data_IF_599746117171
#
_entry.id   IF_599746117171
#
_cell.length_a   1.000
_cell.length_b   1.000
_cell.length_c   1.000
_cell.angle_alpha   90.00
_cell.angle_beta   90.00
_cell.angle_gamma   90.00
#
_symmetry.space_group_name_H-M   'P 1'
#
loop_
_entity.id
_entity.type
_entity.pdbx_description
1 polymer ?
#
# COMPACT_ATOMS: atom_id res chain seq x y z
N UNK A 1 3.30 3.93 30.07
CA UNK A 1 3.60 4.68 28.89
C UNK A 1 2.69 5.55 27.50
N UNK A 2 2.97 6.81 28.10
CA UNK A 2 2.36 7.42 27.00
C UNK A 2 1.66 7.00 25.53
N UNK A 3 -0.01 6.87 25.24
CA UNK A 3 -0.27 5.89 23.97
C UNK A 3 -0.65 6.78 23.22
N UNK A 4 -0.51 6.79 21.78
CA UNK A 4 -0.85 7.64 20.31
C UNK A 4 -2.02 7.78 20.84
N UNK A 5 -3.36 8.55 20.74
CA UNK A 5 -4.42 8.59 20.19
C UNK A 5 -4.52 9.05 18.59
N UNK A 6 -5.44 7.64 18.06
CA UNK A 6 -5.66 7.94 16.45
C UNK A 6 -7.32 7.95 16.50
N UNK A 7 -7.20 8.54 15.05
CA UNK A 7 -8.23 8.66 14.46
C UNK A 7 -8.04 7.88 13.51
N UNK A 8 -8.95 7.11 12.87
CA UNK A 8 -9.49 6.31 11.62
C UNK A 8 -10.39 6.79 10.89
N UNK A 9 -10.02 7.59 9.30
CA UNK A 9 -11.02 7.49 8.33
C UNK A 9 -11.00 6.13 7.54
N UNK A 10 -12.69 6.06 7.57
CA UNK A 10 -12.84 4.75 6.53
C UNK A 10 -12.76 3.22 7.40
N UNK A 11 -14.12 2.98 8.01
CA UNK A 11 -13.92 1.84 9.01
C UNK A 11 -13.42 0.71 8.65
N UNK A 12 -13.70 0.25 6.99
CA UNK A 12 -13.43 -0.86 6.45
C UNK A 12 -12.60 -1.41 6.58
N UNK A 13 -11.56 -0.62 5.59
CA UNK A 13 -10.33 -1.28 5.59
C UNK A 13 -9.28 -0.55 6.81
N UNK A 14 -10.19 0.42 7.40
CA UNK A 14 -9.25 1.33 8.47
C UNK A 14 -9.29 -0.31 9.77
N UNK A 15 -9.82 -1.22 9.41
CA UNK A 15 -10.43 -2.14 10.92
C UNK A 15 -8.94 -3.01 10.91
N UNK A 16 -7.61 -3.02 9.94
CA UNK A 16 -6.41 -3.91 10.47
C UNK A 16 -5.84 -2.81 11.39
N UNK A 17 -5.81 -1.36 10.98
CA UNK A 17 -5.33 -0.15 12.12
C UNK A 17 -5.74 0.15 13.34
N UNK A 18 -7.20 0.07 13.59
CA UNK A 18 -8.31 -0.45 14.51
C UNK A 18 -7.49 -1.43 15.46
N UNK A 19 -7.44 -2.99 14.56
CA UNK A 19 -7.05 -3.88 15.40
C UNK A 19 -5.20 -3.75 16.23
N UNK A 20 -4.50 -3.00 15.56
CA UNK A 20 -3.95 -2.60 15.75
C UNK A 20 -3.62 -1.93 16.85
N UNK A 21 -4.27 -0.74 17.41
CA UNK A 21 -4.28 0.37 18.40
C UNK A 21 -4.92 -0.80 19.51
N UNK A 22 -5.66 -1.37 19.45
CA UNK A 22 -6.77 -2.27 20.27
C UNK A 22 -5.24 -3.50 20.86
N UNK A 23 -4.14 -4.16 19.99
CA UNK A 23 -3.71 -5.16 20.33
C UNK A 23 -1.79 -4.90 21.12
N UNK A 24 -1.87 -3.67 20.67
CA UNK A 24 -0.01 -3.19 20.62
C UNK A 24 -0.22 -2.51 21.96
N UNK A 25 -1.01 -1.97 22.61
CA UNK A 25 -0.63 -1.42 23.73
C UNK A 25 0.09 0.31 23.69
N UNK A 26 0.73 0.62 22.60
CA UNK A 26 1.22 1.82 22.60
C UNK A 26 0.50 3.10 21.69
N UNK A 27 -0.08 2.10 21.44
CA UNK A 27 -1.19 3.63 21.09
C UNK A 27 -2.48 3.51 21.49
N UNK A 28 -3.62 4.02 20.81
CA UNK A 28 -5.32 4.08 21.12
C UNK A 28 -5.99 4.85 20.24
N UNK A 29 -7.26 3.84 19.63
CA UNK A 29 -8.33 4.30 18.83
C UNK A 29 -9.17 5.17 19.62
N UNK A 30 -9.54 6.41 19.46
CA UNK A 30 -10.12 7.55 20.20
C UNK A 30 -11.43 8.07 19.15
N UNK A 31 -11.01 7.73 17.81
CA UNK A 31 -12.31 8.27 16.88
C UNK A 31 -12.27 7.30 15.72
N UNK A 32 -13.40 7.11 14.87
CA UNK A 32 -13.73 6.50 13.43
C UNK A 32 -15.17 7.21 13.05
N UNK A 33 -14.34 7.56 11.82
CA UNK A 33 -14.97 8.25 10.56
C UNK A 33 -15.47 7.65 9.56
N UNK A 34 -16.48 7.23 8.85
CA UNK A 34 -16.78 6.45 7.83
C UNK A 34 -18.08 7.09 7.35
N UNK A 35 -18.18 7.63 5.93
CA UNK A 35 -19.71 8.09 5.44
C UNK A 35 -20.60 6.52 5.51
N UNK A 36 -19.93 5.61 5.38
CA UNK A 36 -21.08 4.73 5.09
C UNK A 36 -21.25 4.02 6.85
N UNK A 37 -22.94 4.32 7.13
CA UNK A 37 -23.13 4.05 8.70
C UNK A 37 -23.08 2.83 9.06
N UNK A 38 -23.54 1.70 8.20
CA UNK A 38 -23.49 0.39 8.50
C UNK A 38 -22.02 0.37 8.98
N UNK A 39 -20.94 0.82 8.51
CA UNK A 39 -19.54 0.22 9.04
C UNK A 39 -18.89 0.91 10.49
N UNK A 40 -19.72 1.85 10.57
CA UNK A 40 -19.84 2.43 12.12
C UNK A 40 -20.21 1.98 12.99
N UNK A 41 -21.72 1.46 12.97
CA UNK A 41 -22.47 0.67 13.66
C UNK A 41 -21.81 -1.11 14.01
N UNK A 42 -21.51 -1.55 13.02
CA UNK A 42 -20.45 -2.54 13.14
C UNK A 42 -19.21 -2.41 14.35
N UNK A 43 -18.88 -1.30 14.49
CA UNK A 43 -17.38 -1.17 15.23
C UNK A 43 -18.09 -0.53 16.20
N UNK A 44 -19.05 0.05 16.59
CA UNK A 44 -19.33 -0.14 18.08
C UNK A 44 -20.06 -1.21 18.24
N UNK A 45 -20.66 -2.74 17.41
CA UNK A 45 -20.99 -4.10 17.97
C UNK A 45 -19.68 -4.50 18.61
N UNK A 46 -18.38 -4.19 17.88
CA UNK A 46 -16.93 -4.92 18.10
C UNK A 46 -16.63 -4.36 19.07
N UNK A 47 -16.88 -3.05 19.74
CA UNK A 47 -16.24 -2.46 20.52
C UNK A 47 -16.82 -1.85 21.77
N UNK A 48 -17.67 -2.80 21.99
CA UNK A 48 -18.89 -1.84 22.93
C UNK A 48 -18.40 -1.15 24.30
N UNK A 49 -17.71 -2.12 24.74
CA UNK A 49 -16.29 -1.32 26.27
C UNK A 49 -15.54 -0.17 25.80
N UNK A 50 -15.71 0.57 24.50
CA UNK A 50 -14.51 1.41 24.45
C UNK A 50 -15.10 2.79 24.23
N UNK A 51 -14.32 3.98 24.77
CA UNK A 51 -15.01 5.49 24.54
C UNK A 51 -14.46 5.90 23.43
N UNK A 52 -14.85 5.22 22.51
CA UNK A 52 -14.52 5.58 20.51
C UNK A 52 -15.43 6.38 20.72
N UNK A 53 -15.15 7.37 19.96
CA UNK A 53 -16.27 8.82 18.85
C UNK A 53 -16.79 7.90 17.40
N UNK A 54 -17.81 8.49 17.35
CA UNK A 54 -17.85 7.49 15.94
C UNK A 54 -19.00 9.13 15.11
N UNK A 55 -17.96 9.41 13.68
CA UNK A 55 -18.46 10.70 13.21
C UNK A 55 -18.55 9.88 11.85
N UNK A 56 -19.77 10.48 10.97
CA UNK A 56 -20.24 10.56 9.69
C UNK A 56 -19.59 11.67 8.85
N UNK A 57 -19.21 12.82 9.28
CA UNK A 57 -19.05 14.00 8.86
C UNK A 57 -17.21 13.85 8.90
N UNK A 58 -16.24 14.22 8.10
CA UNK A 58 -14.67 14.17 8.29
C UNK A 58 -14.56 15.71 9.04
N UNK A 59 -15.37 16.73 8.42
CA UNK A 59 -14.49 17.98 9.50
C UNK A 59 -15.29 18.25 10.95
N UNK A 60 -16.11 17.64 11.10
CA UNK A 60 -16.10 17.22 13.04
C UNK A 60 -15.56 16.13 13.21
N UNK A 61 -14.86 14.89 12.71
CA UNK A 61 -13.78 14.10 13.31
C UNK A 61 -12.48 14.63 12.90
N UNK A 62 -12.03 15.60 12.46
CA UNK A 62 -10.78 16.45 12.57
C UNK A 62 -10.25 17.08 13.37
N UNK A 63 -11.60 17.41 14.00
CA UNK A 63 -11.74 18.46 15.03
C UNK A 63 -11.91 17.77 16.93
N UNK A 64 -11.43 16.05 16.57
CA UNK A 64 -11.42 14.86 18.07
C UNK A 64 -10.03 15.47 18.39
N UNK A 65 -10.25 15.18 19.76
CA UNK A 65 -8.46 15.32 20.65
C UNK A 65 -7.76 13.94 20.06
N UNK A 66 -6.99 13.96 19.45
CA UNK A 66 -5.96 13.01 18.72
C UNK A 66 -4.88 13.38 18.45
N UNK A 67 -4.02 12.79 18.20
CA UNK A 67 -2.17 12.67 17.85
C UNK A 67 -2.41 12.67 16.52
N UNK A 68 -2.53 11.56 15.80
CA UNK A 68 -2.74 11.32 14.72
C UNK A 68 -4.41 10.88 13.91
N UNK A 69 -3.78 10.62 12.46
CA UNK A 69 -5.31 10.49 11.70
C UNK A 69 -4.65 9.15 10.92
N UNK A 70 -5.49 7.75 11.05
CA UNK A 70 -4.95 6.68 9.78
C UNK A 70 -6.39 7.18 8.49
N UNK A 71 -5.41 7.26 7.08
CA UNK A 71 -6.55 6.94 5.79
C UNK A 71 -6.39 6.24 5.58
N UNK A 72 -8.00 5.50 5.12
CA UNK A 72 -8.19 4.52 4.84
C UNK A 72 -9.47 4.23 3.84
N UNK A 73 -9.70 5.47 3.52
CA UNK A 73 -10.89 5.88 2.80
C UNK A 73 -10.51 5.68 1.37
N UNK A 74 -11.09 6.09 0.65
CA UNK A 74 -10.77 6.06 -1.07
C UNK A 74 -9.20 6.52 -1.33
N UNK A 75 -8.69 5.45 -1.64
CA UNK A 75 -7.26 5.97 -2.74
C UNK A 75 -7.11 7.48 -3.25
N UNK A 76 -7.93 7.37 -3.76
CA UNK A 76 -8.09 8.98 -4.96
C UNK A 76 -8.20 10.34 -3.75
N UNK A 77 -8.59 9.86 -2.85
CA UNK A 77 -8.78 11.04 -1.82
C UNK A 77 -7.39 11.37 -0.25
N UNK A 78 -6.66 10.30 -0.76
CA UNK A 78 -5.63 10.23 0.67
C UNK A 78 -5.01 11.73 0.96
N UNK A 79 -4.38 12.44 -0.59
CA UNK A 79 -4.02 13.55 -0.53
C UNK A 79 -4.64 14.39 -0.26
N UNK A 80 -5.59 15.05 -0.52
CA UNK A 80 -6.66 16.22 0.23
C UNK A 80 -6.85 15.88 1.97
N UNK A 81 -7.50 14.64 2.34
CA UNK A 81 -7.77 14.56 3.62
C UNK A 81 -6.07 14.56 4.47
N UNK A 82 -5.29 13.99 3.83
CA UNK A 82 -3.19 13.99 4.44
C UNK A 82 -3.18 15.15 4.95
N UNK A 83 -3.71 16.55 3.67
CA UNK A 83 -3.24 17.88 4.01
C UNK A 83 -3.93 18.90 5.14
N UNK A 84 -5.10 18.66 4.50
CA UNK A 84 -6.00 18.74 5.75
C UNK A 84 -5.60 18.86 6.88
N UNK A 85 -5.58 17.40 7.42
CA UNK A 85 -5.29 16.84 8.57
C UNK A 85 -3.94 17.06 9.52
N UNK A 86 -2.59 17.50 8.52
CA UNK A 86 -1.85 18.18 8.87
C UNK A 86 -1.82 19.74 8.90
N UNK A 87 -3.02 20.08 8.10
CA UNK A 87 -3.20 21.48 8.88
C UNK A 87 -3.65 21.57 10.52
N UNK A 88 -4.11 20.66 10.93
CA UNK A 88 -4.87 20.81 12.06
C UNK A 88 -3.68 20.13 13.26
N UNK A 89 -2.36 20.06 12.71
CA UNK A 89 -1.62 19.49 13.63
C UNK A 89 -1.75 18.30 14.27
N UNK A 90 -1.74 17.18 12.93
CA UNK A 90 -2.26 15.64 13.26
C UNK A 90 -1.40 14.93 12.60
N UNK A 91 -0.07 14.15 12.71
CA UNK A 91 0.34 12.76 12.38
C UNK A 91 -0.65 12.19 11.33
N UNK A 92 0.22 11.93 9.99
CA UNK A 92 -0.83 10.91 9.26
C UNK A 92 -0.23 9.56 9.00
N UNK A 93 -0.66 8.64 9.26
CA UNK A 93 -0.73 7.28 8.28
C UNK A 93 -1.43 7.34 7.28
N UNK A 94 -1.26 7.34 5.72
CA UNK A 94 -1.76 7.33 4.80
C UNK A 94 -2.07 5.71 3.93
N UNK A 95 -2.80 5.09 3.72
CA UNK A 95 -3.14 3.79 2.95
C UNK A 95 -2.59 3.87 1.54
N UNK A 96 -2.59 3.27 0.78
CA UNK A 96 -2.33 3.48 -0.50
C UNK A 96 -3.16 4.06 -1.59
N UNK A 97 -3.39 4.62 -2.31
CA UNK A 97 -2.04 5.47 -2.95
C UNK A 97 -1.81 6.94 -2.13
N UNK A 98 -0.72 7.70 -2.12
CA UNK A 98 -0.28 8.64 -1.73
C UNK A 98 -1.43 10.07 -2.42
N UNK A 99 -1.24 9.88 -3.76
CA UNK A 99 -2.24 10.94 -4.43
C UNK A 99 -2.35 10.57 -5.72
N UNK A 100 -3.87 11.31 -6.16
CA UNK A 100 -4.14 10.57 -7.76
C UNK A 100 -3.93 11.78 -8.99
N UNK A 101 -3.20 12.80 -8.65
CA UNK A 101 -2.75 14.07 -9.30
C UNK A 101 -1.30 14.56 -9.38
N UNK A 102 -0.63 15.20 -9.97
CA UNK A 102 0.65 16.03 -9.94
C UNK A 102 0.55 17.16 -8.92
N UNK A 103 -0.13 17.65 -9.39
CA UNK A 103 -1.41 18.67 -8.06
C UNK A 103 -1.22 18.27 -6.81
N UNK A 104 -1.69 17.23 -6.60
CA UNK A 104 -1.65 16.81 -4.96
C UNK A 104 -0.44 15.93 -4.15
N UNK A 105 0.36 15.61 -5.35
CA UNK A 105 1.75 15.59 -5.13
C UNK A 105 2.54 15.96 -4.70
N UNK A 106 2.55 17.74 -5.50
CA UNK A 106 3.18 18.80 -4.98
C UNK A 106 2.99 19.31 -3.99
N UNK A 107 1.14 19.32 -3.91
CA UNK A 107 0.47 19.66 -2.29
C UNK A 107 0.33 19.07 -1.11
N UNK A 108 0.65 18.25 -1.28
CA UNK A 108 1.20 16.78 -0.07
C UNK A 108 2.52 16.84 0.04
N UNK A 109 3.67 17.18 -0.20
CA UNK A 109 5.00 17.07 -0.40
C UNK A 109 5.19 18.95 0.74
N UNK A 110 4.73 19.67 0.27
CA UNK A 110 4.96 20.98 0.75
C UNK A 110 4.10 21.26 2.40
N UNK A 111 2.54 20.28 2.26
CA UNK A 111 2.17 19.92 3.33
C UNK A 111 3.14 19.56 4.40
N UNK A 112 3.84 18.20 4.44
CA UNK A 112 4.65 17.30 5.12
C UNK A 112 5.92 18.35 5.22
N UNK A 113 6.42 19.13 4.64
CA UNK A 113 7.68 19.68 4.22
C UNK A 113 7.31 21.16 5.74
N UNK A 114 6.43 21.51 5.28
CA UNK A 114 5.85 22.82 6.44
C UNK A 114 5.69 22.24 7.76
N UNK A 115 4.96 21.18 8.33
CA UNK A 115 4.08 20.91 9.01
C UNK A 115 4.69 20.71 10.27
N UNK A 116 6.04 19.60 10.39
CA UNK A 116 7.01 18.91 10.75
C UNK A 116 6.74 17.89 11.79
N UNK A 117 5.44 17.82 11.01
CA UNK A 117 4.45 16.00 11.65
C UNK A 117 5.05 14.83 10.56
N UNK A 118 4.86 13.62 11.62
CA UNK A 118 4.97 12.57 10.68
C UNK A 118 4.16 12.15 9.99
N UNK A 119 4.55 11.85 8.43
CA UNK A 119 3.47 11.02 7.30
C UNK A 119 4.09 9.67 7.33
N UNK A 120 3.27 8.91 7.08
CA UNK A 120 3.83 7.35 7.13
C UNK A 120 3.01 7.14 5.68
N UNK A 121 3.54 6.51 4.85
CA UNK A 121 2.71 5.51 3.98
C UNK A 121 2.53 4.53 4.34
N UNK A 122 1.52 3.64 3.65
CA UNK A 122 0.81 2.36 4.67
C UNK A 122 1.10 1.12 3.26
N UNK A 123 2.56 1.11 2.55
CA UNK A 123 2.32 0.23 1.31
C UNK A 123 3.02 -1.13 2.03
N UNK A 124 2.38 -1.54 2.89
CA UNK A 124 2.33 -3.04 3.45
C UNK A 124 2.95 -4.27 2.54
N UNK A 125 3.47 -4.01 1.48
CA UNK A 125 3.73 -5.14 1.30
C UNK A 125 5.79 -5.46 1.11
N UNK A 126 5.97 -3.76 1.46
CA UNK A 126 7.04 -3.65 2.45
C UNK A 126 7.85 -4.54 3.49
N UNK A 127 7.02 -4.54 4.19
CA UNK A 127 6.80 -5.07 5.24
C UNK A 127 6.01 -6.66 5.49
N UNK A 128 5.75 -6.92 4.54
CA UNK A 128 5.58 -8.81 5.03
C UNK A 128 6.86 -9.54 4.70
N UNK A 129 7.42 -10.68 5.32
CA UNK A 129 8.00 -11.30 5.66
C UNK A 129 9.21 -11.82 4.98
N UNK A 130 9.17 -11.56 3.75
CA UNK A 130 10.17 -11.90 2.54
C UNK A 130 10.46 -10.41 2.00
N UNK A 131 10.23 -9.52 1.79
CA UNK A 131 10.62 -8.29 0.92
C UNK A 131 11.24 -7.51 2.78
N UNK A 132 10.72 -7.46 3.53
CA UNK A 132 11.37 -7.57 5.15
C UNK A 132 12.97 -8.14 5.50
N UNK A 133 13.11 -9.16 5.15
CA UNK A 133 14.06 -9.86 5.05
C UNK A 133 15.39 -9.80 3.91
N UNK A 134 14.40 -9.34 2.90
CA UNK A 134 15.31 -9.07 1.44
C UNK A 134 16.37 -7.89 1.83
N UNK A 135 15.23 -6.38 2.54
CA UNK A 135 15.25 -5.55 2.71
C UNK A 135 17.22 -5.59 3.62
N UNK A 136 17.14 -6.21 4.60
CA UNK A 136 18.08 -6.12 5.60
C UNK A 136 18.99 -6.63 4.98
N UNK A 137 19.20 -7.91 3.99
CA UNK A 137 19.96 -8.55 3.60
C UNK A 137 20.65 -7.64 2.46
N UNK A 138 19.94 -6.39 1.75
CA UNK A 138 20.67 -5.36 0.90
C UNK A 138 21.56 -4.66 1.90
N UNK A 139 20.73 -4.03 2.82
CA UNK A 139 21.14 -3.54 3.53
C UNK A 139 23.00 -3.64 4.31
N UNK A 140 22.60 -4.95 4.64
CA UNK A 140 24.29 -5.86 4.57
C UNK A 140 25.02 -6.24 3.65
N UNK A 141 24.57 -5.78 2.37
CA UNK A 141 25.53 -5.92 1.53
C UNK A 141 25.65 -7.13 0.56
N UNK A 142 24.77 -7.55 1.17
CA UNK A 142 24.83 -9.29 0.36
C UNK A 142 24.57 -9.55 -0.67
N UNK A 143 24.15 -9.03 -1.74
CA UNK A 143 24.35 -9.02 -2.75
C UNK A 143 24.92 -7.82 -4.04
N UNK A 144 25.50 -7.02 -2.99
CA UNK A 144 25.86 -5.52 -3.53
C UNK A 144 25.06 -4.80 -4.21
N UNK A 145 25.32 -3.98 -4.97
CA UNK A 145 24.28 -2.73 -5.92
C UNK A 145 23.64 -3.42 -6.87
N UNK A 146 21.84 -3.02 -6.81
CA UNK A 146 21.32 -3.71 -7.45
C UNK A 146 21.34 -2.99 -9.19
N UNK A 147 21.49 -4.43 -9.89
CA UNK A 147 21.35 -3.82 -11.59
C UNK A 147 20.19 -4.40 -11.73
N UNK A 148 19.12 -5.29 -11.52
CA UNK A 148 18.09 -5.57 -12.32
C UNK A 148 17.07 -5.84 -11.13
N UNK A 149 15.69 -5.67 -11.12
CA UNK A 149 14.67 -6.49 -10.66
C UNK A 149 13.44 -7.14 -11.40
N UNK A 150 13.07 -7.97 -10.90
CA UNK A 150 11.71 -8.29 -11.27
C UNK A 150 10.38 -8.46 -10.06
N UNK A 151 9.46 -7.50 -10.10
CA UNK A 151 8.05 -7.37 -9.22
C UNK A 151 6.82 -7.62 -9.75
N UNK A 152 5.83 -8.40 -9.43
CA UNK A 152 4.96 -8.70 -9.41
C UNK A 152 3.92 -8.67 -8.56
N UNK A 153 2.63 -7.96 -8.68
CA UNK A 153 1.64 -7.87 -7.82
C UNK A 153 0.36 -8.10 -8.85
N UNK A 154 0.43 -9.46 -9.48
CA UNK A 154 -0.75 -10.41 -9.97
C UNK A 154 -1.95 -10.37 -8.50
N UNK A 155 -3.22 -10.00 -8.72
CA UNK A 155 -4.01 -10.05 -7.70
C UNK A 155 -5.43 -10.53 -8.40
N UNK A 156 -5.76 -11.57 -8.32
CA UNK A 156 -7.17 -11.88 -8.79
C UNK A 156 -8.83 -11.70 -8.20
N UNK A 157 -8.56 -10.54 -8.20
CA UNK A 157 -9.99 -9.50 -7.46
C UNK A 157 -11.36 -9.52 -8.40
N UNK A 158 -11.09 -10.64 -8.56
CA UNK A 158 -12.52 -10.72 -9.48
C UNK A 158 -13.92 -10.83 -8.44
N UNK A 159 -13.50 -12.39 -7.67
CA UNK A 159 -14.06 -12.85 -6.16
C UNK A 159 -14.61 -11.95 -5.43
N UNK A 160 -13.95 -11.03 -5.05
CA UNK A 160 -14.00 -10.07 -3.68
C UNK A 160 -14.43 -8.49 -4.47
N UNK A 161 -15.02 -8.38 -6.02
CA UNK A 161 -14.86 -7.13 -7.02
C UNK A 161 -15.89 -6.64 -5.65
N UNK A 162 -17.28 -7.42 -5.90
CA UNK A 162 -18.57 -6.69 -5.85
C UNK A 162 -18.08 -6.34 -4.26
N UNK A 163 -17.52 -6.92 -3.45
CA UNK A 163 -17.36 -6.41 -1.88
C UNK A 163 -16.25 -5.13 -1.50
N UNK A 164 -15.70 -5.11 -2.17
CA UNK A 164 -14.66 -3.71 -2.59
C UNK A 164 -14.81 -3.00 -3.21
N UNK A 165 -15.91 -3.02 -4.25
CA UNK A 165 -16.56 -1.86 -5.05
C UNK A 165 -17.90 -1.24 -4.51
N UNK A 166 -18.65 -2.20 -3.34
CA UNK A 166 -20.01 -2.08 -3.24
C UNK A 166 -21.35 -1.75 -4.27
N UNK A 167 -20.57 -2.69 -5.59
CA UNK A 167 -21.27 -2.61 -6.79
C UNK A 167 -21.48 -1.03 -7.40
N UNK A 168 -20.86 0.20 -6.63
CA UNK A 168 -20.88 1.27 -7.21
C UNK A 168 -19.93 1.46 -8.65
N UNK A 169 -21.05 2.13 -9.74
CA UNK A 169 -20.37 2.65 -10.71
C UNK A 169 -18.91 3.45 -10.83
N UNK A 170 -19.50 4.53 -10.20
CA UNK A 170 -18.49 5.65 -10.01
C UNK A 170 -17.38 5.37 -8.43
N UNK A 171 -17.51 4.20 -8.27
CA UNK A 171 -16.26 3.70 -7.37
C UNK A 171 -15.01 3.87 -7.72
N UNK A 172 -14.06 4.55 -7.23
CA UNK A 172 -12.85 4.71 -7.47
C UNK A 172 -12.02 3.21 -8.35
N UNK A 173 -12.04 2.30 -8.02
CA UNK A 173 -11.66 1.02 -8.53
C UNK A 173 -12.28 0.70 -10.01
N UNK A 174 -13.16 1.36 -10.15
CA UNK A 174 -13.88 0.91 -11.36
C UNK A 174 -13.35 2.02 -12.31
N UNK A 175 -12.79 2.61 -12.40
CA UNK A 175 -12.28 3.57 -12.71
C UNK A 175 -11.21 4.64 -12.70
N UNK A 176 -10.24 3.62 -11.99
CA UNK A 176 -8.68 4.24 -12.25
C UNK A 176 -8.56 3.33 -13.42
N UNK A 177 -6.84 3.99 -14.11
CA UNK A 177 -6.16 3.24 -14.89
C UNK A 177 -5.59 2.02 -14.57
N UNK A 178 -4.59 1.29 -15.41
CA UNK A 178 -4.24 -0.29 -15.11
C UNK A 178 -2.72 -0.06 -14.21
N UNK A 179 -1.79 1.23 -14.60
CA UNK A 179 -0.69 1.83 -13.62
C UNK A 179 -1.35 2.30 -12.51
N UNK A 180 -2.21 2.51 -12.42
CA UNK A 180 -2.46 3.28 -10.77
C UNK A 180 -1.81 2.66 -9.54
N UNK A 181 -2.37 0.83 -9.65
CA UNK A 181 -1.92 0.20 -8.13
C UNK A 181 -0.70 0.09 -8.45
N UNK A 182 0.24 0.63 -8.85
CA UNK A 182 1.96 -0.21 -8.72
C UNK A 182 2.41 -0.50 -7.74
N UNK A 183 1.93 0.08 -6.72
CA UNK A 183 2.88 0.63 -5.65
C UNK A 183 3.36 -1.31 -4.65
N UNK A 184 2.32 -2.33 -4.80
CA UNK A 184 2.67 -3.00 -4.20
C UNK A 184 3.40 -4.26 -5.13
N UNK A 185 3.61 -3.69 -6.26
CA UNK A 185 4.85 -4.71 -7.36
C UNK A 185 6.10 -3.69 -7.07
N UNK A 186 6.11 -2.53 -7.17
CA UNK A 186 7.33 -1.73 -7.10
C UNK A 186 7.93 -1.13 -5.89
N UNK A 187 6.88 -0.87 -4.92
CA UNK A 187 7.22 -0.50 -3.65
C UNK A 187 8.52 -1.32 -3.01
N UNK A 188 8.07 -2.64 -2.90
CA UNK A 188 9.14 -2.88 -2.11
C UNK A 188 10.75 -3.14 -2.66
N UNK A 189 10.70 -3.37 -3.65
CA UNK A 189 12.18 -3.07 -4.68
C UNK A 189 12.55 -1.45 -4.34
N UNK A 190 11.98 -0.42 -4.39
CA UNK A 190 12.31 1.34 -4.20
C UNK A 190 12.64 0.94 -3.00
N UNK A 191 11.99 0.46 -1.57
CA UNK A 191 12.13 0.26 -0.17
C UNK A 191 13.17 -0.54 0.12
N UNK A 192 13.64 -1.76 -0.37
CA UNK A 192 14.77 -2.57 -0.29
C UNK A 192 15.99 -1.45 -0.31
N UNK A 193 15.98 -1.28 -1.50
CA UNK A 193 16.96 -0.19 -2.59
C UNK A 193 17.63 1.12 -2.23
N UNK A 194 16.16 1.45 -1.49
CA UNK A 194 16.46 3.28 -1.95
C UNK A 194 17.08 4.32 -3.47
N UNK A 195 16.78 3.22 -4.16
CA UNK A 195 16.99 4.03 -5.61
C UNK A 195 15.86 4.60 -5.92
N UNK A 196 15.98 5.74 -6.37
CA UNK A 196 14.94 6.44 -7.16
C UNK A 196 14.64 6.16 -8.57
N UNK A 197 13.37 5.79 -9.01
CA UNK A 197 12.57 5.69 -10.27
C UNK A 197 12.99 7.46 -10.83
N UNK A 198 13.57 7.13 -12.15
CA UNK A 198 13.85 8.67 -13.34
C UNK A 198 13.28 8.27 -14.46
N UNK A 199 13.19 6.85 -15.34
CA UNK A 199 12.22 7.23 -16.06
C UNK A 199 11.40 5.81 -16.30
N UNK A 200 10.08 5.90 -17.25
CA UNK A 200 9.10 5.08 -17.37
C UNK A 200 8.50 4.89 -18.28
N UNK A 201 8.42 3.50 -18.91
CA UNK A 201 7.36 3.25 -20.20
C UNK A 201 6.59 2.07 -19.73
N UNK A 202 5.76 2.22 -20.28
CA UNK A 202 4.03 1.30 -20.04
C UNK A 202 3.91 0.91 -21.09
N UNK A 203 3.24 -0.49 -20.44
CA UNK A 203 2.25 -1.49 -21.76
C UNK A 203 0.99 -1.50 -20.61
N UNK A 204 0.00 -1.48 -21.74
CA UNK A 204 -1.52 -1.85 -20.69
C UNK A 204 -1.80 -2.77 -21.79
N UNK A 205 -2.45 -4.04 -21.37
CA UNK A 205 -2.75 -5.47 -21.90
C UNK A 205 -4.51 -4.64 -22.30
N UNK A 206 -4.78 -5.52 -22.95
CA UNK A 206 -6.17 -5.32 -23.47
C UNK A 206 -7.19 -5.75 -22.53
N UNK A 207 -8.67 -5.03 -22.63
CA UNK A 207 -9.81 -5.16 -21.84
C UNK A 207 -10.43 -6.44 -22.00
N UNK A 208 -10.83 -7.43 -21.08
CA UNK A 208 -11.07 -8.81 -21.33
C UNK A 208 -12.74 -8.69 -20.49
N UNK A 209 -13.24 -10.00 -21.03
CA UNK A 209 -15.14 -10.18 -20.72
C UNK A 209 -14.94 -10.29 -18.94
N UNK A 210 -13.68 -10.86 -18.31
CA UNK A 210 -13.68 -11.06 -16.58
C UNK A 210 -13.24 -9.63 -16.29
N UNK A 211 -13.00 -8.31 -17.02
CA UNK A 211 -13.02 -7.13 -16.01
C UNK A 211 -14.70 -6.57 -16.54
N UNK A 212 -14.60 -6.73 -17.70
CA UNK A 212 -15.58 -6.07 -18.25
C UNK A 212 -17.13 -6.87 -17.32
N UNK A 213 -17.58 -8.04 -17.41
CA UNK A 213 -18.40 -8.62 -15.92
C UNK A 213 -18.08 -7.79 -14.51
N UNK A 214 -17.55 -7.52 -13.72
CA UNK A 214 -17.02 -6.94 -12.82
C UNK A 214 -17.60 -5.53 -12.53
N UNK A 215 -17.34 -4.83 -13.51
CA UNK A 215 -17.68 -3.10 -13.58
C UNK A 215 -16.56 -2.44 -13.91
N UNK A 216 -15.42 -3.32 -14.15
CA UNK A 216 -14.35 -2.92 -13.98
C UNK A 216 -13.82 -2.10 -15.80
N UNK A 217 -13.24 -1.04 -16.12
CA UNK A 217 -13.06 -0.36 -17.16
C UNK A 217 -11.53 -0.48 -17.95
N UNK A 218 -10.23 -0.49 -16.79
CA UNK A 218 -9.34 -0.45 -17.90
C UNK A 218 -8.65 -2.05 -17.82
N UNK A 219 -7.73 -2.29 -18.54
CA UNK A 219 -7.16 -3.19 -19.02
C UNK A 219 -6.52 -3.98 -17.88
N UNK A 220 -6.48 -5.68 -18.26
CA UNK A 220 -6.37 -6.54 -17.36
C UNK A 220 -5.34 -6.68 -16.48
N UNK A 221 -3.96 -6.36 -17.22
CA UNK A 221 -2.58 -5.79 -16.28
C UNK A 221 -1.77 -4.85 -16.94
N UNK A 222 -0.89 -4.39 -16.30
CA UNK A 222 0.46 -3.78 -16.98
C UNK A 222 1.60 -3.82 -16.52
N UNK A 223 2.34 -3.08 -17.44
CA UNK A 223 3.94 -3.83 -17.22
C UNK A 223 4.38 -2.77 -17.44
N UNK A 224 5.59 -2.22 -16.54
CA UNK A 224 6.17 -1.06 -16.22
C UNK A 224 8.02 -1.29 -16.33
N UNK A 225 8.47 -0.85 -17.16
CA UNK A 225 10.05 -0.61 -17.21
C UNK A 225 10.28 0.43 -17.02
N UNK A 226 11.11 0.25 -15.34
CA UNK A 226 11.56 1.42 -14.81
C UNK A 226 12.73 1.89 -14.76
N UNK A 227 13.86 2.68 -14.69
CA UNK A 227 14.87 2.58 -14.57
C UNK A 227 15.31 3.80 -13.77
N UNK A 228 16.15 2.98 -12.77
CA UNK A 228 16.32 3.56 -11.45
C UNK A 228 17.58 5.13 -11.86
N UNK A 229 18.07 5.56 -10.57
CA UNK A 229 19.47 6.64 -10.45
C UNK A 229 20.83 6.18 -10.99
N UNK A 230 20.56 4.90 -10.44
CA UNK A 230 22.22 4.57 -10.62
C UNK A 230 22.51 3.46 -11.94
N UNK A 231 21.15 3.37 -12.67
CA UNK A 231 20.91 2.95 -13.78
C UNK A 231 20.79 1.54 -13.99
N UNK A 232 19.80 0.96 -12.82
CA UNK A 232 19.58 -0.57 -12.30
C UNK A 232 18.10 -0.26 -13.58
N UNK A 233 17.86 -1.48 -13.37
CA UNK A 233 16.02 -1.56 -14.14
C UNK A 233 15.33 -2.30 -13.62
N UNK A 234 14.05 -1.70 -13.39
CA UNK A 234 13.32 -2.81 -12.52
C UNK A 234 12.07 -3.19 -13.90
N UNK A 235 11.60 -4.51 -13.37
CA UNK A 235 10.31 -5.32 -14.50
C UNK A 235 9.14 -4.98 -13.64
N UNK A 236 8.24 -4.16 -13.52
CA UNK A 236 7.16 -4.24 -12.84
C UNK A 236 5.58 -4.56 -13.03
N UNK A 237 5.04 -5.89 -12.54
CA UNK A 237 3.79 -6.44 -13.13
C UNK A 237 2.84 -6.23 -12.45
N UNK A 238 2.14 -6.02 -12.81
CA UNK A 238 0.45 -6.06 -11.52
C UNK A 238 -0.79 -5.88 -12.35
N UNK A 239 -2.00 -6.27 -12.20
CA UNK A 239 -2.82 -6.87 -12.27
C UNK A 239 -4.30 -7.65 -12.19
N UNK A 240 -5.31 -8.03 -12.74
CA UNK A 240 -6.04 -8.68 -12.79
C UNK A 240 -5.74 -10.13 -12.99
N UNK A 241 -4.86 -10.58 -13.10
CA UNK A 241 -4.99 -12.14 -13.63
C UNK A 241 -5.62 -13.10 -13.02
N UNK A 242 -5.65 -14.62 -13.41
CA UNK A 242 -6.45 -15.18 -12.60
C UNK A 242 -5.94 -16.05 -11.60
N UNK A 243 -4.53 -16.36 -11.83
CA UNK A 243 -3.95 -16.48 -10.02
C UNK A 243 -3.06 -15.44 -9.45
N UNK A 244 -3.24 -15.35 -8.26
CA UNK A 244 -2.35 -14.60 -7.19
C UNK A 244 -0.80 -14.96 -7.51
N UNK A 245 0.17 -14.24 -7.66
CA UNK A 245 1.39 -13.77 -7.07
C UNK A 245 1.88 -12.40 -7.00
N UNK A 246 2.69 -12.97 -6.03
CA UNK A 246 3.71 -11.95 -5.09
C UNK A 246 4.58 -12.21 -5.21
N UNK A 247 5.45 -11.27 -6.33
CA UNK A 247 6.88 -12.25 -6.63
C UNK A 247 8.26 -10.96 -6.81
N UNK A 248 9.32 -10.91 -6.09
CA UNK A 248 9.99 -10.25 -5.73
C UNK A 248 11.54 -10.82 -6.03
N UNK A 249 12.13 -10.11 -6.73
CA UNK A 249 13.91 -10.81 -7.56
C UNK A 249 14.67 -9.41 -7.26
N UNK A 250 15.46 -9.52 -6.59
CA UNK A 250 16.85 -8.73 -6.96
C UNK A 250 18.05 -9.25 -7.67
N UNK A 251 18.81 -8.79 -8.83
CA UNK A 251 19.97 -9.00 -8.88
C UNK A 251 20.89 -8.10 -8.43
N UNK A 252 21.60 -7.98 -7.70
CA UNK A 252 22.91 -7.15 -7.78
C UNK A 252 24.51 -7.27 -8.07
N UNK A 253 25.18 -6.52 -7.77
CA UNK A 253 26.54 -7.07 -8.28
C UNK A 253 26.94 -8.02 -8.14
N UNK A 254 26.95 -8.61 -7.04
CA UNK A 254 27.65 -9.79 -6.16
C UNK A 254 26.65 -10.65 -5.82
N UNK A 255 25.43 -11.00 -5.88
CA UNK A 255 24.23 -12.16 -5.61
C UNK A 255 23.20 -11.71 -6.60
N UNK A 256 21.87 -12.25 -6.15
CA UNK A 256 20.81 -12.30 -6.49
C UNK A 256 19.85 -12.97 -5.37
N UNK A 257 19.14 -12.18 -5.51
CA UNK A 257 17.52 -12.78 -3.70
C UNK A 257 16.77 -12.61 -4.79
N UNK A 258 15.99 -13.45 -4.01
CA UNK A 258 13.84 -13.79 -4.71
C UNK A 258 13.11 -14.20 -3.46
N UNK A 259 11.72 -13.72 -3.30
CA UNK A 259 11.04 -14.43 -2.53
C UNK A 259 10.48 -15.61 -3.47
N UNK A 260 9.43 -16.71 -2.60
CA UNK A 260 9.31 -17.75 -2.88
C UNK A 260 7.94 -17.31 -3.30
N UNK A 261 6.92 -17.60 -5.03
CA UNK A 261 5.78 -17.44 -5.21
C UNK A 261 4.96 -18.48 -4.39
N UNK A 262 3.44 -17.67 -3.70
CA UNK A 262 3.01 -17.71 -3.20
C UNK A 262 2.06 -19.56 -3.67
N UNK A 263 2.30 -20.19 -4.52
CA UNK A 263 2.08 -21.94 -4.78
C UNK A 263 2.92 -22.41 -4.68
N UNK A 264 4.53 -21.91 -3.91
CA UNK A 264 5.44 -22.90 -4.24
C UNK A 264 5.49 -23.07 -2.76
N UNK A 265 5.31 -22.14 -1.42
CA UNK A 265 5.73 -22.27 -0.27
C UNK A 265 5.65 -20.63 0.12
N UNK A 266 5.16 -19.76 0.41
CA UNK A 266 5.36 -18.75 0.38
C UNK A 266 5.96 -18.49 1.99
N UNK A 267 6.46 -17.40 1.58
CA UNK A 267 7.86 -16.35 2.56
C UNK A 267 8.60 -17.16 2.78
N UNK A 268 8.94 -17.87 2.23
CA UNK A 268 10.95 -18.04 1.75
C UNK A 268 10.98 -17.49 1.36
N UNK A 269 12.24 -16.88 1.27
CA UNK A 269 13.39 -16.68 0.36
C UNK A 269 14.68 -17.39 -0.26
N UNK A 270 14.68 -17.57 -1.31
CA UNK A 270 15.96 -17.74 -2.09
C UNK A 270 16.80 -17.05 -2.00
N UNK A 271 17.64 -17.49 -1.59
CA UNK A 271 19.19 -16.56 -1.68
C UNK A 271 20.26 -16.77 -2.78
N UNK A 272 20.84 -16.49 -4.19
CA UNK A 272 21.88 -16.94 -4.82
C UNK A 272 23.29 -16.01 -4.59
N UNK A 273 24.10 -16.41 -3.69
CA UNK A 273 25.08 -15.49 -3.52
C UNK A 273 26.42 -15.92 -4.38
N UNK A 274 27.07 -14.68 -5.46
CA UNK A 274 28.11 -15.50 -5.37
C UNK A 274 29.23 -13.65 -5.10
N UNK A 275 29.78 -14.70 -4.43
CA UNK A 275 31.22 -13.50 -3.44
C UNK A 275 32.22 -12.96 -5.12
N UNK A 276 32.09 -12.07 -5.51
CA UNK A 276 33.14 -11.91 -6.39
C UNK A 276 35.02 -11.67 -6.17
N UNK A 277 34.32 -11.52 -5.03
CA UNK A 277 36.31 -11.35 -3.93
C UNK A 277 36.60 -12.70 -4.08
N UNK A 278 35.74 -13.63 -4.01
CA UNK A 278 35.94 -14.96 -2.97
C UNK A 278 36.33 -15.75 -4.55
N UNK A 279 35.90 -15.11 -6.05
CA UNK A 279 36.01 -16.08 -7.37
C UNK A 279 37.61 -16.17 -7.17
N UNK A 280 37.92 -17.81 -7.06
CA UNK A 280 39.20 -18.22 -7.29
C UNK A 280 39.03 -19.07 -8.64
N UNK A 281 38.89 -18.94 -10.15
CA UNK A 281 39.04 -19.47 -11.11
C UNK A 281 38.24 -19.57 -12.43
N UNK A 282 37.65 -20.69 -12.63
CA UNK A 282 37.17 -20.55 -13.84
C UNK A 282 35.47 -20.39 -13.70
N UNK A 283 35.15 -20.53 -12.17
CA UNK A 283 33.62 -20.47 -11.43
C UNK A 283 33.59 -20.18 -10.30
N UNK A 284 33.27 -19.62 -9.51
CA UNK A 284 33.22 -19.02 -8.15
C UNK A 284 32.08 -20.19 -7.79
N UNK A 285 32.40 -19.95 -6.57
CA UNK A 285 31.70 -21.22 -5.62
C UNK A 285 30.38 -20.46 -5.15
N UNK A 286 29.14 -20.94 -5.69
CA UNK A 286 27.79 -20.33 -5.32
C UNK A 286 27.28 -20.46 -3.84
N UNK A 287 27.07 -19.57 -3.01
CA UNK A 287 26.25 -19.94 -1.91
C UNK A 287 24.53 -19.43 -2.11
N UNK A 288 23.90 -20.74 -1.88
CA UNK A 288 22.74 -20.69 -2.21
C UNK A 288 22.15 -21.08 -0.85
N UNK A 289 21.28 -20.29 -0.24
CA UNK A 289 20.35 -19.97 0.76
C UNK A 289 18.79 -20.04 0.69
N UNK A 290 18.14 -21.29 1.28
CA UNK A 290 16.63 -21.39 1.08
C UNK A 290 16.12 -21.58 2.73
N UNK A 291 14.96 -20.45 3.01
CA UNK A 291 14.74 -20.37 4.16
C UNK A 291 13.65 -19.75 4.48
N UNK A 292 12.62 -19.56 4.96
CA UNK A 292 11.75 -18.87 5.82
C UNK A 292 12.12 -17.81 7.07
N UNK A 293 12.17 -16.51 6.41
CA UNK A 293 12.42 -15.43 7.82
C UNK A 293 11.72 -15.78 8.92
N UNK A 294 12.13 -15.49 9.97
CA UNK A 294 11.77 -15.00 11.53
C UNK A 294 11.61 -13.47 11.21
N UNK A 295 10.27 -12.77 11.77
CA UNK A 295 10.85 -11.19 12.24
C UNK A 295 10.91 -11.18 14.00
N UNK A 296 11.18 -9.86 13.91
CA UNK A 296 10.74 -9.48 15.68
C UNK A 296 9.39 -8.96 15.58
N UNK A 297 8.70 -9.46 16.97
CA UNK A 297 7.41 -9.47 16.86
C UNK A 297 6.30 -10.47 15.65
N UNK A 298 6.96 -11.75 15.52
CA UNK A 298 6.38 -12.61 14.85
C UNK A 298 4.90 -13.55 15.34
N UNK A 299 4.90 -13.80 16.56
CA UNK A 299 3.78 -13.76 17.40
C UNK A 299 2.80 -12.87 17.07
N UNK A 300 2.92 -11.46 17.56
CA UNK A 300 1.86 -10.69 17.20
C UNK A 300 1.41 -10.34 16.19
N UNK A 301 2.39 -10.11 14.88
CA UNK A 301 2.11 -9.97 13.70
C UNK A 301 1.38 -10.70 12.58
N UNK A 302 1.18 -12.14 13.13
CA UNK A 302 0.79 -13.30 12.06
C UNK A 302 -0.95 -12.83 12.24
N UNK A 303 -1.45 -12.10 13.03
CA UNK A 303 -2.71 -12.10 13.47
C UNK A 303 -3.55 -10.85 12.41
N UNK A 304 -2.24 -9.96 11.72
CA UNK A 304 -2.60 -9.31 10.82
C UNK A 304 -2.68 -9.72 9.57
N UNK A 305 -3.52 -8.92 8.60
CA UNK A 305 -3.45 -8.78 7.17
C UNK A 305 -2.04 -8.90 6.54
N UNK A 306 -2.34 -9.34 4.92
CA UNK A 306 -0.90 -9.20 4.62
C UNK A 306 0.72 -9.90 4.93
N UNK A 307 0.15 -10.98 5.62
CA UNK A 307 1.09 -11.51 6.47
C UNK A 307 1.66 -10.89 7.21
N UNK A 308 1.30 -10.23 8.04
CA UNK A 308 2.01 -9.17 8.87
C UNK A 308 2.24 -7.88 8.63
N UNK A 309 2.50 -7.66 7.61
CA UNK A 309 2.72 -6.43 6.96
C UNK A 309 1.96 -5.12 7.04
N UNK A 310 0.76 -5.32 7.49
CA UNK A 310 0.08 -4.23 8.25
C UNK A 310 0.02 -4.40 9.68
N UNK A 311 0.48 -4.51 10.33
CA UNK A 311 1.12 -4.54 11.89
C UNK A 311 2.28 -3.74 11.44
N UNK A 312 3.26 -3.88 10.75
CA UNK A 312 4.84 -3.33 11.11
C UNK A 312 4.61 -1.61 10.55
N UNK A 313 3.57 -1.81 9.44
CA UNK A 313 3.59 -0.23 9.00
C UNK A 313 3.10 0.93 9.60
N UNK A 314 2.05 0.11 10.72
CA UNK A 314 1.39 0.96 11.84
C UNK A 314 2.14 0.79 13.12
N UNK A 315 3.15 -0.08 13.56
CA UNK A 315 4.08 -0.25 14.57
C UNK A 315 4.98 0.85 14.17
N UNK A 316 5.82 1.14 13.11
CA UNK A 316 7.01 2.03 12.87
C UNK A 316 6.43 3.86 12.80
N UNK A 317 5.03 3.51 12.28
CA UNK A 317 4.36 4.77 12.54
C UNK A 317 4.15 5.60 14.13
N UNK A 318 3.46 4.62 14.27
CA UNK A 318 3.40 4.94 16.08
C UNK A 318 4.61 5.29 16.74
N UNK A 319 5.73 4.31 16.35
CA UNK A 319 7.25 4.44 17.26
C UNK A 319 8.23 5.24 16.72
N UNK A 320 7.85 6.06 15.46
CA UNK A 320 8.11 7.27 14.72
C UNK A 320 7.71 8.37 15.60
N UNK A 321 6.31 8.40 15.43
CA UNK A 321 5.85 9.73 16.40
C UNK A 321 6.22 9.29 18.21
N UNK A 322 6.52 7.97 18.94
CA UNK A 322 6.68 7.90 20.30
C UNK A 322 8.00 8.57 20.42
N UNK A 323 9.29 9.20 19.04
CA UNK A 323 10.42 10.07 19.12
C UNK A 323 11.59 8.69 18.50
N UNK A 324 11.41 7.19 18.30
CA UNK A 324 12.29 6.11 17.80
C UNK A 324 12.55 7.01 15.94
N UNK A 325 13.73 7.43 15.96
CA UNK A 325 14.47 8.27 14.87
C UNK A 325 14.79 6.74 13.87
N UNK A 326 14.62 5.74 14.33
CA UNK A 326 15.18 4.49 13.45
C UNK A 326 13.74 3.75 12.51
N UNK A 327 13.06 4.15 13.15
CA UNK A 327 11.33 3.61 12.87
C UNK A 327 11.50 3.52 11.48
N UNK A 328 11.60 2.44 10.81
CA UNK A 328 11.72 2.06 9.45
C UNK A 328 10.22 2.46 8.92
N UNK A 329 9.36 3.88 9.23
CA UNK A 329 8.56 4.31 7.86
C UNK A 329 9.13 4.73 6.31
N UNK A 330 7.62 4.66 5.54
CA UNK A 330 8.03 5.43 4.32
C UNK A 330 7.55 6.63 4.12
N UNK A 331 8.12 7.40 4.19
CA UNK A 331 8.43 9.11 4.32
C UNK A 331 7.24 9.69 2.73
N UNK A 332 7.03 10.20 2.57
CA UNK A 332 6.24 11.44 1.36
C UNK A 332 7.12 10.90 0.44
N UNK A 333 8.48 11.30 0.06
CA UNK A 333 9.53 11.38 -1.08
C UNK A 333 9.18 9.51 -1.43
N UNK A 334 9.20 9.28 -0.83
CA UNK A 334 9.52 7.12 -1.24
C UNK A 334 8.19 6.87 -1.60
N UNK A 335 7.27 7.25 -0.52
CA UNK A 335 6.18 7.00 -1.43
C UNK A 335 5.50 7.89 -2.69
N UNK A 336 6.30 8.60 -3.15
CA UNK A 336 5.73 9.36 -4.61
C UNK A 336 6.76 7.97 -5.38
N UNK A 337 8.54 7.87 -4.97
CA UNK A 337 9.04 7.44 -5.82
C UNK A 337 8.14 5.88 -5.96
N UNK A 338 7.34 5.23 -5.08
CA UNK A 338 6.62 4.50 -5.50
C UNK A 338 5.52 4.48 -6.03
N UNK A 339 4.70 5.83 -6.13
CA UNK A 339 3.21 5.82 -6.60
C UNK A 339 3.73 6.31 -8.37
N UNK A 340 4.62 7.52 -8.63
CA UNK A 340 4.59 8.05 -9.83
C UNK A 340 5.07 7.26 -10.79
N UNK A 341 6.01 6.32 -10.88
CA UNK A 341 6.37 5.56 -11.68
C UNK A 341 4.71 5.14 -12.31
N UNK A 342 3.88 4.66 -12.03
CA UNK A 342 2.65 4.57 -12.37
C UNK A 342 1.71 5.60 -12.80
N UNK A 343 1.80 6.28 -12.69
CA UNK A 343 1.08 7.92 -13.01
C UNK A 343 1.94 7.96 -14.42
N UNK A 344 3.36 8.00 -14.66
CA UNK A 344 4.12 8.20 -15.82
C UNK A 344 4.15 7.27 -16.48
N UNK A 345 4.14 5.90 -16.46
CA UNK A 345 3.99 4.83 -16.97
C UNK A 345 2.37 4.97 -18.01
N UNK A 346 1.25 5.00 -17.52
CA UNK A 346 0.06 5.14 -18.38
C UNK A 346 -0.01 6.37 -18.91
N UNK A 347 0.97 7.96 -18.85
CA UNK A 347 1.09 8.94 -19.92
C UNK A 347 2.24 8.12 -20.83
N UNK A 348 3.16 7.22 -20.68
CA UNK A 348 3.74 6.22 -21.63
C UNK A 348 2.60 5.65 -22.57
N UNK A 349 1.94 4.94 -21.87
CA UNK A 349 1.15 3.97 -22.90
C UNK A 349 0.04 5.46 -23.46
N UNK A 350 -0.52 6.32 -23.08
CA UNK A 350 -1.25 7.36 -23.61
C UNK A 350 -0.38 7.84 -24.95
N UNK A 351 0.85 8.04 -25.18
CA UNK A 351 2.03 8.41 -25.73
C UNK A 351 2.48 7.22 -26.44
N UNK A 352 2.00 6.33 -26.68
CA UNK A 352 2.06 5.07 -27.42
C UNK A 352 3.80 3.90 -27.03
N UNK A 353 3.87 4.01 -25.89
CA UNK A 353 4.58 3.52 -25.56
C UNK A 353 5.94 4.33 -25.32
N UNK A 354 6.31 5.58 -25.82
CA UNK A 354 7.66 6.62 -25.20
C UNK A 354 7.88 6.43 -23.67
N UNK A 355 9.22 6.44 -23.40
CA UNK A 355 9.51 6.96 -22.32
C UNK A 355 9.46 7.92 -21.48
N UNK A 356 9.18 8.18 -20.55
CA UNK A 356 8.43 9.29 -20.18
C UNK A 356 9.60 9.74 -18.31
N UNK A 357 10.35 11.13 -18.64
CA UNK A 357 10.98 10.96 -17.01
C UNK A 357 10.14 11.14 -16.07
N UNK A 358 10.27 10.50 -14.81
CA UNK A 358 10.05 11.09 -13.64
C UNK A 358 10.37 12.00 -13.06
N UNK A 359 9.64 13.32 -12.70
CA UNK A 359 10.36 13.98 -11.68
C UNK A 359 10.54 14.22 -10.40
N UNK A 360 11.57 14.55 -9.74
CA UNK A 360 12.14 14.36 -8.59
C UNK A 360 11.49 15.75 -7.60
N UNK A 361 10.47 14.79 -6.97
CA UNK A 361 10.18 16.13 -6.06
C UNK A 361 10.29 17.01 -5.01
N UNK A 362 11.58 16.35 -4.39
CA UNK A 362 12.40 17.35 -3.58
C UNK A 362 13.17 18.33 -4.34
N UNK A 363 13.25 18.55 -5.26
CA UNK A 363 13.43 20.24 -5.80
C UNK A 363 12.26 20.53 -6.61
N UNK A 364 12.22 21.97 -5.81
CA UNK A 364 11.36 22.90 -5.62
C UNK A 364 10.92 23.43 -7.23
N UNK A 365 11.80 23.58 -8.12
CA UNK A 365 11.50 23.94 -9.54
C UNK A 365 10.95 22.76 -10.40
N UNK A 366 11.35 21.35 -9.94
CA UNK A 366 10.35 20.73 -10.50
C UNK A 366 8.81 20.75 -10.13
N UNK A 367 9.06 20.83 -8.93
CA UNK A 367 7.63 21.19 -8.27
C UNK A 367 6.48 21.72 -8.86
N UNK A 368 7.08 23.21 -9.39
CA UNK A 368 6.31 23.90 -10.07
C UNK A 368 5.78 24.01 -11.75
N UNK A 369 6.50 22.95 -12.31
CA UNK A 369 5.99 22.11 -13.99
C UNK A 369 4.86 21.77 -13.38
N UNK A 370 4.79 20.95 -12.60
CA UNK A 370 3.70 20.08 -12.28
C UNK A 370 2.91 20.70 -11.27
N UNK A 371 2.91 21.86 -10.35
CA UNK A 371 1.36 22.50 -9.82
C UNK A 371 0.29 22.91 -10.32
N UNK A 372 -0.17 22.55 -11.39
CA UNK A 372 -1.45 22.37 -12.09
C UNK A 372 -1.52 21.83 -12.71
N UNK A 373 -0.69 20.11 -12.55
CA UNK A 373 -1.59 19.15 -13.58
C UNK A 373 -2.65 18.52 -12.78
N UNK A 374 -3.75 18.53 -13.06
CA UNK A 374 -4.68 17.59 -12.69
C UNK A 374 -4.95 16.51 -13.33
N UNK A 375 -3.95 16.31 -14.40
CA UNK A 375 -4.40 14.79 -15.01
C UNK A 375 -4.27 13.55 -13.95
N UNK A 376 -5.98 12.72 -14.79
CA UNK A 376 -6.14 11.36 -13.73
C UNK A 376 -7.28 11.23 -14.74
N UNK A 377 -7.45 9.73 -14.15
CA UNK A 377 -9.59 9.39 -14.84
C UNK A 377 -10.39 9.78 -13.86
N UNK A 378 -10.23 10.58 -13.00
CA UNK A 378 -11.64 11.19 -12.15
C UNK A 378 -11.64 12.37 -12.71
N UNK A 379 -13.48 12.10 -13.55
CA UNK A 379 -13.94 14.01 -14.16
C UNK A 379 -14.17 14.70 -12.82
N UNK A 380 -14.54 14.21 -11.89
CA UNK A 380 -14.62 15.66 -10.59
C UNK A 380 -13.09 16.16 -10.36
N UNK A 381 -11.96 15.65 -10.96
CA UNK A 381 -10.75 16.35 -10.58
C UNK A 381 -9.57 16.72 -11.65
N UNK A 382 -9.92 15.69 -12.35
CA UNK A 382 -9.15 15.93 -13.67
C UNK A 382 -9.36 17.35 -14.54
N UNK A 383 -10.23 18.21 -14.56
CA UNK A 383 -11.12 19.17 -15.52
C UNK A 383 -10.81 18.51 -16.68
N UNK A 384 -10.15 19.79 -17.93
CA UNK A 384 -9.31 19.62 -19.19
C UNK A 384 -8.92 18.52 -19.11
N UNK A 385 -7.63 18.30 -18.56
CA UNK A 385 -6.91 17.06 -18.33
C UNK A 385 -6.70 15.71 -18.22
N UNK A 386 -8.63 15.29 -18.40
CA UNK A 386 -9.55 14.04 -18.26
C UNK A 386 -9.01 12.72 -19.20
N UNK A 387 -7.95 11.67 -18.33
CA UNK A 387 -7.85 10.47 -19.24
C UNK A 387 -8.98 9.73 -18.91
N UNK A 388 -8.89 8.71 -20.06
CA UNK A 388 -9.26 7.53 -20.12
C UNK A 388 -9.22 6.36 -19.37
N UNK A 389 -9.78 5.58 -18.78
CA UNK A 389 -9.22 4.74 -17.66
C UNK A 389 -8.76 3.52 -18.31
N UNK A 390 -9.13 3.38 -19.63
CA UNK A 390 -8.37 2.54 -20.72
C UNK A 390 -8.01 3.32 -22.00
N UNK A 391 -6.76 3.41 -22.24
CA UNK A 391 -6.02 3.39 -23.36
C UNK A 391 -6.52 3.51 -24.82
N UNK A 392 -7.35 2.57 -24.98
CA UNK A 392 -8.18 2.14 -26.01
C UNK A 392 -9.70 2.90 -26.27
N UNK A 393 -9.94 3.48 -25.23
CA UNK A 393 -11.32 4.41 -24.96
C UNK A 393 -12.12 3.77 -23.79
N UNK A 394 -12.59 4.16 -23.14
CA UNK A 394 -13.66 3.89 -22.11
C UNK A 394 -14.27 2.64 -22.40
N UNK A 395 -14.16 1.64 -22.04
CA UNK A 395 -15.46 0.84 -22.63
C UNK A 395 -17.26 1.13 -21.61
N UNK A 396 -18.27 0.57 -22.70
CA UNK A 396 -19.55 0.78 -22.06
C UNK A 396 -19.51 -0.73 -21.44
N UNK A 397 -20.08 -0.58 -20.29
CA UNK A 397 -20.26 -1.38 -19.34
C UNK A 397 -22.05 -1.20 -18.99
N UNK A 398 -22.91 -2.56 -19.12
CA UNK A 398 -24.32 -2.64 -18.93
C UNK A 398 -24.18 -1.90 -17.02
N UNK A 399 -25.59 -1.17 -17.14
CA UNK A 399 -25.89 -0.92 -15.59
C UNK A 399 -26.41 -2.35 -15.01
N UNK A 400 -26.55 -3.22 -15.74
CA UNK A 400 -26.87 -4.66 -14.65
C UNK A 400 -26.19 -4.91 -14.27
N UNK A 401 -24.50 -4.81 -14.71
CA UNK A 401 -23.21 -5.13 -14.24
C UNK A 401 -23.65 -4.66 -12.71
N UNK A 402 -23.43 -3.65 -12.73
CA UNK A 402 -23.01 -3.04 -11.10
C UNK A 402 -24.59 -2.74 -10.26
N UNK A 403 -25.99 -3.06 -10.74
CA UNK A 403 -26.93 -3.96 -10.15
C UNK A 403 -26.54 -5.44 -9.48
N UNK A 404 -26.00 -6.16 -10.46
CA UNK A 404 -25.92 -7.70 -10.01
C UNK A 404 -24.42 -7.38 -8.70
N UNK A 405 -23.79 -6.74 -8.84
CA UNK A 405 -22.17 -6.73 -7.74
C UNK A 405 -22.90 -6.04 -6.61
N UNK A 406 -23.58 -5.11 -6.94
CA UNK A 406 -24.53 -4.29 -5.68
C UNK A 406 -25.30 -5.56 -4.91
N UNK A 407 -26.19 -5.86 -5.82
CA UNK A 407 -26.94 -7.20 -4.81
C UNK A 407 -26.09 -8.46 -4.02
N UNK A 408 -24.94 -8.88 -5.39
CA UNK A 408 -24.15 -9.52 -4.32
C UNK A 408 -23.30 -9.15 -3.34
N UNK A 409 -22.86 -7.72 -3.22
CA UNK A 409 -22.42 -7.23 -1.68
C UNK A 409 -23.37 -7.45 -0.75
N UNK A 410 -24.74 -6.82 -1.14
CA UNK A 410 -25.72 -6.82 -0.03
C UNK A 410 -25.87 -8.13 0.95
N UNK A 411 -26.04 -9.36 0.10
CA UNK A 411 -25.98 -10.49 0.00
C UNK A 411 -25.19 -11.05 1.15
N UNK A 412 -23.75 -10.84 0.82
CA UNK A 412 -23.06 -11.42 1.16
C UNK A 412 -22.45 -10.55 2.65
N UNK A 413 -22.82 -9.16 2.80
CA UNK A 413 -22.65 -8.26 3.47
C UNK A 413 -23.81 -8.89 4.71
N UNK A 414 -24.87 -9.13 4.45
CA UNK A 414 -25.98 -9.46 5.47
C UNK A 414 -25.97 -11.04 5.95
N UNK A 415 -25.08 -12.10 4.71
CA UNK A 415 -24.54 -13.38 5.27
C UNK A 415 -23.48 -13.12 6.16
N UNK A 416 -22.65 -12.44 6.48
CA UNK A 416 -20.97 -12.22 7.00
C UNK A 416 -21.31 -11.33 8.25
N UNK A 417 -22.40 -11.10 8.58
CA UNK A 417 -22.84 -10.57 10.03
C UNK A 417 -22.17 -11.27 10.74
N UNK A 418 -22.93 -12.73 10.86
CA UNK A 418 -21.96 -13.45 11.40
C UNK A 418 -20.83 -14.51 11.66
N UNK A 419 -19.98 -14.29 10.48
CA UNK A 419 -19.16 -14.74 10.10
C UNK A 419 -17.95 -14.12 10.67
N UNK A 420 -17.90 -12.55 10.63
CA UNK A 420 -17.23 -11.54 11.48
C UNK A 420 -17.00 -11.78 13.02
N UNK A 421 -18.30 -12.32 13.52
CA UNK A 421 -18.23 -11.93 14.91
C UNK A 421 -17.50 -13.09 14.99
N UNK A 422 -17.34 -14.46 14.23
CA UNK A 422 -16.89 -15.92 14.39
C UNK A 422 -14.74 -15.62 14.14
N UNK A 423 -14.58 -14.74 12.93
CA UNK A 423 -13.29 -14.78 12.73
C UNK A 423 -12.31 -13.55 13.50
N UNK A 424 -13.74 -12.56 14.47
CA UNK A 424 -12.91 -11.42 15.03
C UNK A 424 -13.01 -11.98 16.81
N UNK A 425 -14.03 -13.35 17.40
CA UNK A 425 -14.17 -13.90 18.41
C UNK A 425 -12.76 -14.88 18.42
N UNK A 426 -12.47 -15.48 17.53
CA UNK A 426 -11.19 -16.20 17.34
C UNK A 426 -9.93 -15.13 17.54
N UNK A 427 -9.94 -13.78 16.93
CA UNK A 427 -8.83 -13.22 16.90
C UNK A 427 -8.76 -12.45 18.16
N UNK A 428 -10.03 -12.13 18.74
CA UNK A 428 -10.19 -11.35 20.18
C UNK A 428 -9.90 -12.30 21.54
N UNK A 429 -10.19 -13.50 20.77
CA UNK A 429 -9.48 -14.46 22.66
C UNK A 429 -7.94 -14.85 21.85
N UNK A 430 -7.59 -15.09 20.57
CA UNK A 430 -5.70 -15.05 20.67
C UNK A 430 -5.41 -13.66 21.13
N UNK A 431 -6.12 -12.69 21.02
CA UNK A 431 -5.70 -10.77 21.22
C UNK A 431 -5.43 -10.65 22.72
N UNK A 432 -6.54 -11.57 23.12
CA UNK A 432 -6.34 -11.72 24.68
C UNK A 432 -5.27 -12.35 25.52
N UNK A 433 -4.83 -13.44 24.68
CA UNK A 433 -3.85 -14.16 25.22
C UNK A 433 -2.31 -13.71 24.80
N UNK A 434 -2.76 -13.34 23.44
CA UNK A 434 -1.30 -12.26 23.06
C UNK A 434 -1.41 -10.89 24.11
N UNK A 435 -1.83 -9.87 24.37
CA UNK A 435 -1.88 -9.46 25.28
C UNK A 435 -1.50 -9.47 26.91
N UNK A 436 -1.79 -10.69 27.31
CA UNK A 436 -1.02 -11.23 28.60
C UNK A 436 0.39 -11.75 28.27
N UNK A 437 0.63 -11.87 27.17
CA UNK A 437 2.02 -12.73 26.47
C UNK A 437 3.19 -11.61 25.95
N UNK A 438 2.54 -10.65 25.53
CA UNK A 438 2.80 -8.85 24.61
C UNK A 438 3.94 -8.14 25.92
N UNK A 439 2.49 -8.42 27.09
CA UNK A 439 3.19 -7.10 28.07
C UNK A 439 4.42 -8.22 28.69
N UNK A 440 4.67 -9.35 28.79
CA UNK A 440 5.59 -9.83 29.38
C UNK A 440 6.92 -10.08 28.22
N UNK A 441 6.60 -9.68 26.79
CA UNK A 441 7.59 -9.60 26.17
C UNK A 441 8.46 -7.88 25.97
N UNK A 442 7.54 -7.05 26.29
CA UNK A 442 7.83 -5.64 26.29
C UNK A 442 8.48 -5.40 27.22
N UNK A 443 8.49 -6.08 28.60
CA UNK A 443 9.22 -5.59 29.51
C UNK A 443 10.45 -6.67 30.16
N UNK A 444 10.90 -7.20 29.02
CA UNK A 444 12.01 -8.08 29.12
C UNK A 444 13.09 -7.93 28.08
N UNK A 445 13.03 -6.90 27.43
CA UNK A 445 13.72 -6.54 26.12
C UNK A 445 14.44 -4.59 27.06
N UNK A 446 14.18 -4.47 28.21
CA UNK A 446 14.47 -3.36 29.07
C UNK A 446 16.29 -3.59 29.56
#
# INVERSE_FOLDING_TARGET
MKKVKIGVLGGYRGSSMINYCVAAGNAEVVAICDKWEPALKRHQEIHPDTDITYYLDFEEFIKHDMDAVVLANYATEHAPFAIRAMKEGKHVFSEVLPCQTMKEAVELVEAVEKSNLVYAYGENFCYMPAPYEMKRLYEEGKIGEIEYAECEYIHNAEPIWHSITYGEEDHWRNNVYSTFYCTHSLGPIVHITKQRPVRVFGMESHKTERKLRIGAKSGQFAIEMVELENGGIIKSVHGHLYKDSHYYQIYGSKGRMESARPDTKSGNIHMLYVNADEYSGEYGEEKIEAYKPTLSHAEISKIFGHGGGDFYSMYYFVEKILGDKNADTIDVYEALDMALPGMFAYRSILAGGMPMDIPDLRNKEEREKWRNDTACSDPKVAGDMLWPVFSGGNPQIPEEVYKRMMLKHIEEFEANTGYVNAAFTQSSEQGVEAREHSNDIMMRDE
#
